data_IF_588366016171
#
_entry.id   IF_588366016171
#
_cell.length_a   1.000
_cell.length_b   1.000
_cell.length_c   1.000
_cell.angle_alpha   90.00
_cell.angle_beta   90.00
_cell.angle_gamma   90.00
#
_symmetry.space_group_name_H-M   'P 1'
#
loop_
_entity.id
_entity.type
_entity.pdbx_description
1 polymer ?
#
# COMPACT_ATOMS: atom_id res chain seq x y z
N UNK A 1 -29.87 -21.91 -18.98
CA UNK A 1 -30.03 -20.47 -18.29
C UNK A 1 -29.13 -21.05 -16.62
N UNK A 2 -28.15 -21.09 -16.41
CA UNK A 2 -27.08 -20.10 -16.83
C UNK A 2 -25.66 -20.20 -16.10
N UNK A 3 -24.75 -20.59 -16.36
CA UNK A 3 -23.60 -20.93 -16.43
C UNK A 3 -22.93 -20.25 -15.22
N UNK A 4 -22.91 -20.91 -13.94
CA UNK A 4 -22.09 -19.89 -12.51
C UNK A 4 -20.61 -19.89 -13.17
N UNK A 5 -20.20 -18.76 -13.85
CA UNK A 5 -19.06 -19.04 -13.88
C UNK A 5 -18.25 -18.48 -12.40
N UNK A 6 -17.80 -20.04 -11.65
CA UNK A 6 -16.71 -20.13 -10.66
C UNK A 6 -15.76 -19.04 -10.42
N UNK A 7 -15.97 -17.67 -10.87
CA UNK A 7 -14.74 -16.68 -10.50
C UNK A 7 -14.10 -17.10 -9.02
N UNK A 8 -12.83 -17.51 -9.40
CA UNK A 8 -11.49 -17.93 -8.38
C UNK A 8 -11.75 -16.87 -7.74
N UNK A 9 -12.26 -17.35 -6.48
CA UNK A 9 -11.97 -15.95 -5.56
C UNK A 9 -11.06 -16.27 -4.40
N UNK A 10 -10.15 -15.27 -4.31
CA UNK A 10 -9.01 -15.01 -3.79
C UNK A 10 -9.26 -14.36 -2.37
N UNK A 11 -9.42 -15.20 -0.47
CA UNK A 11 -9.57 -14.64 0.20
C UNK A 11 -8.21 -14.32 0.60
N UNK A 12 -8.24 -12.88 0.93
CA UNK A 12 -6.67 -12.07 1.38
C UNK A 12 -7.40 -11.43 2.88
N UNK A 13 -7.13 -12.12 3.75
CA UNK A 13 -7.80 -11.37 5.48
C UNK A 13 -6.63 -10.54 6.15
N UNK A 14 -4.80 -11.11 5.67
CA UNK A 14 -3.75 -10.82 5.84
C UNK A 14 -3.67 -8.70 6.13
N UNK A 15 -4.69 -8.23 4.88
CA UNK A 15 -4.37 -6.71 4.60
C UNK A 15 -5.80 -5.76 4.74
N UNK A 16 -5.47 -4.90 5.29
CA UNK A 16 -6.25 -3.38 5.15
C UNK A 16 -6.54 -3.49 3.69
N UNK A 17 -8.07 -3.12 3.56
CA UNK A 17 -8.69 -2.82 2.14
C UNK A 17 -7.83 -1.31 1.54
N UNK A 18 -7.37 -0.20 2.11
CA UNK A 18 -6.65 0.43 1.95
C UNK A 18 -5.34 0.16 0.94
N UNK A 19 -4.69 -0.53 1.97
CA UNK A 19 -3.50 -1.70 1.45
C UNK A 19 -3.36 -2.33 0.22
N UNK A 20 -4.42 -3.14 -0.04
CA UNK A 20 -4.79 -3.20 -0.92
C UNK A 20 -5.20 -2.81 -2.25
N UNK A 21 -5.92 -1.86 -2.16
CA UNK A 21 -5.86 -1.20 -2.62
C UNK A 21 -5.04 -0.22 -3.76
N UNK A 22 -4.16 0.32 -2.89
CA UNK A 22 -2.65 0.67 -3.25
C UNK A 22 -1.85 -0.51 -3.66
N UNK A 23 -1.73 -1.57 -3.52
CA UNK A 23 -1.13 -2.69 -3.72
C UNK A 23 -1.87 -3.03 -5.59
N UNK A 24 -2.67 -2.92 -5.19
CA UNK A 24 -3.66 -3.25 -6.59
C UNK A 24 -3.01 -2.28 -8.18
N UNK A 25 -2.86 -0.65 -7.37
CA UNK A 25 -3.15 0.44 -8.30
C UNK A 25 -1.49 0.17 -8.75
N UNK A 26 -0.58 -0.13 -7.61
CA UNK A 26 0.78 -0.68 -8.18
C UNK A 26 0.75 -1.72 -9.06
N UNK A 27 0.02 -2.87 -9.36
CA UNK A 27 0.56 -3.60 -9.99
C UNK A 27 -0.48 -3.76 -11.61
N UNK A 28 -1.31 -2.40 -11.95
CA UNK A 28 -1.79 -1.83 -13.32
C UNK A 28 -0.75 -0.57 -13.61
N UNK A 29 -0.58 0.01 -12.59
CA UNK A 29 0.22 0.74 -13.30
C UNK A 29 1.92 1.69 -12.86
N UNK A 30 2.42 0.41 -12.37
CA UNK A 30 3.31 0.39 -12.05
C UNK A 30 3.76 2.05 -10.63
N UNK A 31 3.08 2.54 -9.89
CA UNK A 31 2.84 3.30 -9.10
C UNK A 31 1.58 3.64 -8.08
N UNK A 32 2.49 3.90 -7.01
CA UNK A 32 1.81 4.08 -5.61
C UNK A 32 0.92 5.00 -5.52
N UNK A 33 -0.59 5.31 -5.82
CA UNK A 33 -1.29 6.56 -5.51
C UNK A 33 -0.67 7.42 -4.39
N UNK A 34 -0.80 8.98 -4.12
CA UNK A 34 -0.59 9.82 -3.22
C UNK A 34 -2.04 9.38 -1.45
N UNK A 35 -1.85 9.33 -0.52
CA UNK A 35 -2.84 9.50 0.12
C UNK A 35 -4.08 9.74 0.09
N UNK A 36 -4.13 11.58 -0.39
CA UNK A 36 -5.07 11.96 -0.89
C UNK A 36 -5.99 11.27 -2.14
N UNK A 37 -5.37 10.65 -3.10
CA UNK A 37 -6.27 9.56 -3.91
C UNK A 37 -6.51 8.78 -3.66
N UNK A 38 -5.66 7.72 -2.56
CA UNK A 38 -6.33 6.53 -1.89
C UNK A 38 -7.56 6.58 -0.89
N UNK A 39 -7.60 7.87 -0.60
CA UNK A 39 -8.65 8.07 0.39
C UNK A 39 -9.96 9.04 -0.47
N UNK A 40 -9.51 9.55 -1.73
CA UNK A 40 -11.06 10.11 -2.34
C UNK A 40 -11.86 9.19 -2.98
N UNK A 41 -11.14 7.86 -3.27
CA UNK A 41 -11.65 6.90 -3.86
C UNK A 41 -12.69 5.97 -2.94
N UNK A 42 -12.63 6.06 -2.07
CA UNK A 42 -13.86 5.64 -1.09
C UNK A 42 -13.38 5.31 0.44
N UNK A 43 -14.34 4.93 1.08
CA UNK A 43 -14.96 5.14 2.71
C UNK A 43 -14.23 4.53 3.71
N UNK A 44 -12.79 4.59 3.39
CA UNK A 44 -11.67 3.62 4.28
C UNK A 44 -11.19 4.70 5.23
N UNK A 45 -10.72 4.07 6.09
CA UNK A 45 -10.21 4.56 7.17
C UNK A 45 -9.17 5.30 6.99
N UNK A 46 -9.46 6.81 7.47
CA UNK A 46 -8.85 8.18 7.38
C UNK A 46 -7.65 7.99 8.14
N UNK A 47 -7.72 7.42 9.69
CA UNK A 47 -6.64 7.72 10.79
C UNK A 47 -5.21 7.14 10.34
N UNK A 48 -4.84 6.15 9.06
CA UNK A 48 -3.74 5.76 8.96
C UNK A 48 -2.43 6.95 8.44
N UNK A 49 -1.22 6.84 9.50
CA UNK A 49 -0.25 7.82 8.80
C UNK A 49 0.79 6.86 7.57
N UNK A 50 0.98 7.73 6.78
CA UNK A 50 1.48 7.28 5.55
C UNK A 50 2.63 6.07 5.84
N UNK A 51 3.21 6.06 6.95
CA UNK A 51 4.55 5.26 7.67
C UNK A 51 3.86 4.05 7.71
N UNK A 52 2.54 3.81 8.17
CA UNK A 52 1.86 2.80 8.63
C UNK A 52 1.20 1.80 7.02
N UNK A 53 0.86 2.98 6.20
CA UNK A 53 0.35 2.48 4.99
C UNK A 53 1.58 1.53 4.26
N UNK A 54 2.99 2.81 3.94
CA UNK A 54 4.37 2.20 3.27
C UNK A 54 4.76 0.87 3.91
N UNK A 55 4.42 0.66 5.49
CA UNK A 55 4.81 -0.57 6.44
C UNK A 55 4.26 -1.91 6.15
N UNK A 56 2.89 -1.87 5.78
CA UNK A 56 2.06 -2.77 5.37
C UNK A 56 2.12 -3.13 4.23
N UNK A 57 1.79 -2.25 2.91
CA UNK A 57 2.50 -2.61 1.81
C UNK A 57 3.86 -2.93 1.46
N UNK A 58 5.04 -2.70 2.28
CA UNK A 58 6.21 -3.49 2.19
C UNK A 58 5.90 -5.25 2.48
N UNK A 59 5.07 -5.37 3.55
CA UNK A 59 5.00 -6.73 4.25
C UNK A 59 3.85 -7.20 3.06
N UNK A 60 2.71 -6.53 2.42
CA UNK A 60 2.23 -7.51 1.11
C UNK A 60 3.12 -7.32 0.06
N UNK A 61 4.17 -6.66 -0.27
CA UNK A 61 4.97 -6.75 -0.99
C UNK A 61 6.01 -7.59 -1.00
N UNK A 62 6.37 -8.16 -0.11
CA UNK A 62 7.40 -9.11 0.26
C UNK A 62 6.53 -10.36 0.39
N UNK A 63 5.08 -10.80 0.58
CA UNK A 63 4.14 -11.91 0.71
C UNK A 63 3.99 -12.37 -1.12
N UNK A 64 3.79 -11.01 -1.49
CA UNK A 64 3.06 -11.70 -3.40
C UNK A 64 4.36 -11.25 -3.87
N UNK A 65 5.81 -11.55 -3.70
CA UNK A 65 6.88 -11.24 -4.20
C UNK A 65 6.98 -10.05 -5.43
N UNK A 66 6.26 -9.00 -5.12
CA UNK A 66 6.36 -7.56 -6.26
C UNK A 66 7.73 -6.95 -5.74
N UNK A 67 8.65 -7.32 -6.44
CA UNK A 67 10.15 -6.77 -6.24
C UNK A 67 10.13 -5.15 -6.12
N UNK A 68 9.43 -4.79 -7.73
CA UNK A 68 9.37 -3.59 -7.54
C UNK A 68 8.57 -2.65 -6.72
N UNK A 69 7.63 -3.02 -5.84
CA UNK A 69 6.71 -2.51 -4.87
C UNK A 69 7.96 -2.36 -3.73
N UNK A 70 8.42 -3.43 -3.46
CA UNK A 70 8.89 -3.54 -2.45
C UNK A 70 10.33 -1.95 -2.35
N UNK A 71 10.89 -2.44 -3.62
CA UNK A 71 12.23 -0.86 -3.90
C UNK A 71 11.09 0.33 -3.36
N UNK A 72 10.41 0.68 -3.82
CA UNK A 72 9.79 1.57 -3.78
C UNK A 72 8.67 2.18 -2.55
N UNK A 73 8.71 0.85 -1.57
CA UNK A 73 8.11 0.93 -0.25
C UNK A 73 9.39 1.49 0.40
N UNK A 74 10.28 1.11 0.48
CA UNK A 74 12.00 1.30 0.97
C UNK A 74 12.23 2.42 1.13
N UNK A 75 12.22 2.99 0.12
CA UNK A 75 12.51 3.90 -0.66
C UNK A 75 11.83 5.31 0.26
N UNK A 76 10.41 5.56 0.05
CA UNK A 76 9.28 6.18 0.85
C UNK A 76 9.76 6.04 2.27
N UNK A 77 10.07 5.09 3.23
CA UNK A 77 10.17 4.70 4.38
C UNK A 77 11.29 5.33 4.75
N UNK A 78 12.88 4.96 3.84
CA UNK A 78 13.97 5.88 4.35
C UNK A 78 13.64 7.61 4.18
N UNK A 79 13.19 7.52 3.21
CA UNK A 79 13.18 9.62 3.06
C UNK A 79 11.95 9.82 4.57
N UNK A 80 10.95 9.23 4.71
CA UNK A 80 10.62 9.67 5.75
C UNK A 80 11.36 9.72 7.31
N UNK A 81 11.94 8.25 7.79
CA UNK A 81 13.04 7.77 8.28
C UNK A 81 13.76 8.98 8.55
N UNK A 82 14.39 9.72 7.47
CA UNK A 82 15.52 10.36 7.36
C UNK A 82 15.19 11.89 7.54
N UNK A 83 14.03 12.33 7.01
CA UNK A 83 13.16 13.58 7.24
C UNK A 83 12.66 13.51 8.92
N UNK A 84 12.43 12.65 9.52
CA UNK A 84 12.18 12.45 10.86
C UNK A 84 13.18 12.94 12.15
N UNK A 85 14.38 12.32 11.53
CA UNK A 85 15.88 12.14 11.78
C UNK A 85 16.49 13.35 11.80
N UNK A 86 16.18 14.15 10.57
CA UNK A 86 16.57 15.54 10.46
C UNK A 86 15.87 16.57 11.16
N UNK A 87 14.88 16.34 11.77
CA UNK A 87 13.39 17.38 12.18
C UNK A 87 13.88 17.19 13.62
N UNK A 88 14.65 15.68 14.35
CA UNK A 88 14.88 15.86 15.42
C UNK A 88 16.28 16.17 15.96
N UNK A 89 16.83 16.30 15.16
CA UNK A 89 18.62 16.97 14.97
C UNK A 89 18.46 18.61 14.97
N UNK A 90 17.17 18.83 14.46
CA UNK A 90 17.13 20.57 14.04
C UNK A 90 16.14 21.08 15.57
N UNK A 91 15.74 20.09 16.70
CA UNK A 91 14.63 20.33 17.33
C UNK A 91 15.83 20.20 18.51
#
# INVERSE_FOLDING_TARGET
MVESNCSKCIVIDDMKALVFRAMLHFMYTDSVPDMDDLVSGGNLDMNMPCTALYQHLLVAAHRYALDGLKILCVERLCTMIQLILLCLLLL
#
